data_IF_203559483526
#
_entry.id   IF_203559483526
#
_cell.length_a   1.000
_cell.length_b   1.000
_cell.length_c   1.000
_cell.angle_alpha   90.00
_cell.angle_beta   90.00
_cell.angle_gamma   90.00
#
_symmetry.space_group_name_H-M   'P 1'
#
loop_
_entity.id
_entity.type
_entity.pdbx_description
1 polymer ?
#
# COMPACT_ATOMS: atom_id res chain seq x y z
N UNK A 1 -10.50 7.60 -22.15
CA UNK A 1 -8.94 8.36 -21.83
C UNK A 1 -7.98 7.20 -20.95
N UNK A 2 -7.27 6.80 -21.19
CA UNK A 2 -6.36 6.17 -20.47
C UNK A 2 -5.38 6.72 -20.04
N UNK A 3 -5.33 6.92 -18.79
CA UNK A 3 -4.39 7.08 -17.71
C UNK A 3 -3.29 6.05 -17.96
N UNK A 4 -1.93 7.03 -18.19
CA UNK A 4 -0.52 6.28 -18.22
C UNK A 4 -0.01 6.66 -16.81
N UNK A 5 1.30 6.27 -16.37
CA UNK A 5 2.12 5.90 -15.67
C UNK A 5 3.56 6.42 -16.29
N UNK A 6 3.86 7.83 -15.47
CA UNK A 6 5.73 7.31 -16.12
C UNK A 6 6.31 6.87 -15.39
N UNK A 7 6.66 5.28 -16.34
CA UNK A 7 8.11 4.38 -15.80
C UNK A 7 8.89 4.50 -15.68
N UNK A 8 9.41 5.43 -16.22
CA UNK A 8 11.11 6.06 -15.83
C UNK A 8 11.35 6.75 -14.76
N UNK A 9 10.17 7.69 -14.09
CA UNK A 9 10.08 7.84 -12.45
C UNK A 9 9.48 6.96 -11.78
N UNK A 10 8.76 6.00 -11.79
CA UNK A 10 8.55 4.61 -11.37
C UNK A 10 9.15 3.45 -11.83
N UNK A 11 10.72 3.54 -11.85
CA UNK A 11 11.32 2.38 -11.59
C UNK A 11 12.60 2.13 -10.92
N UNK A 12 12.46 1.14 -10.18
CA UNK A 12 13.25 0.57 -9.15
C UNK A 12 15.00 0.98 -9.56
N UNK A 13 15.29 0.96 -10.39
CA UNK A 13 16.57 1.27 -10.68
C UNK A 13 16.85 2.60 -10.50
N UNK A 14 16.39 3.57 -10.63
CA UNK A 14 16.23 5.08 -10.53
C UNK A 14 16.12 5.41 -9.07
N UNK A 15 15.88 4.78 -8.15
CA UNK A 15 15.88 4.48 -6.81
C UNK A 15 17.06 3.93 -6.53
N UNK A 16 17.86 5.09 -5.12
CA UNK A 16 19.26 4.45 -4.70
C UNK A 16 19.26 3.93 -2.98
N UNK A 17 20.00 2.82 -2.95
CA UNK A 17 20.13 2.30 -1.65
C UNK A 17 20.05 3.13 -0.22
N UNK A 18 20.92 4.67 -0.78
CA UNK A 18 21.50 5.65 0.12
C UNK A 18 20.28 6.06 0.54
N UNK A 19 19.23 6.75 -0.26
CA UNK A 19 17.93 7.56 -0.16
C UNK A 19 17.32 7.17 0.24
N UNK A 20 16.98 5.61 -0.25
CA UNK A 20 16.14 4.28 0.94
C UNK A 20 16.02 3.82 2.55
N UNK A 21 17.73 4.26 2.80
CA UNK A 21 17.75 4.28 4.11
C UNK A 21 17.60 5.62 4.70
N UNK A 22 18.43 6.51 4.25
CA UNK A 22 17.81 7.87 4.98
C UNK A 22 16.48 8.34 4.80
N UNK A 23 15.50 7.86 4.08
CA UNK A 23 14.35 7.56 4.14
C UNK A 23 13.54 6.87 5.29
N UNK A 24 14.06 5.96 5.26
CA UNK A 24 13.81 4.39 6.76
C UNK A 24 14.09 5.08 7.74
N UNK A 25 15.12 5.89 8.06
CA UNK A 25 15.74 7.01 8.88
C UNK A 25 14.83 7.59 9.86
N UNK A 26 14.31 8.31 8.64
CA UNK A 26 13.83 9.89 8.95
C UNK A 26 12.29 9.44 8.88
N UNK A 27 11.62 8.27 8.60
CA UNK A 27 10.65 8.10 9.28
C UNK A 27 10.32 6.68 10.53
N UNK A 28 11.77 6.61 11.10
CA UNK A 28 12.07 5.74 12.14
C UNK A 28 11.15 4.19 11.82
N UNK A 29 11.75 3.54 10.48
CA UNK A 29 11.03 2.23 10.41
C UNK A 29 11.99 1.42 10.67
N UNK A 30 11.88 -0.03 11.41
CA UNK A 30 12.67 -1.08 11.46
C UNK A 30 12.44 -1.87 10.68
N UNK A 31 13.19 -2.01 8.99
CA UNK A 31 13.05 -3.34 7.96
C UNK A 31 13.19 -4.63 8.33
N UNK A 32 13.60 -5.03 9.62
CA UNK A 32 12.95 -6.32 10.30
C UNK A 32 11.82 -6.61 9.95
N UNK A 33 10.84 -5.64 10.03
CA UNK A 33 9.55 -5.89 10.38
C UNK A 33 8.96 -5.72 8.82
N UNK A 34 8.14 -6.82 8.38
CA UNK A 34 7.10 -6.30 7.11
C UNK A 34 6.53 -4.97 7.14
N UNK A 35 6.90 -4.27 5.70
CA UNK A 35 6.16 -2.73 5.46
C UNK A 35 5.03 -2.76 4.81
N UNK A 36 4.12 -2.44 5.72
CA UNK A 36 2.99 -2.32 4.59
C UNK A 36 2.76 -0.61 4.17
N UNK A 37 2.53 -0.18 3.21
CA UNK A 37 2.05 1.31 2.80
C UNK A 37 0.92 1.01 2.36
N UNK A 38 0.25 2.19 2.90
CA UNK A 38 -0.91 2.82 2.34
C UNK A 38 -0.83 3.97 2.23
N UNK A 39 -0.30 4.65 0.69
CA UNK A 39 -0.25 5.88 0.16
C UNK A 39 -2.01 6.26 -0.13
N UNK A 40 -2.13 7.95 0.00
CA UNK A 40 -3.27 8.34 -0.68
C UNK A 40 -3.70 9.35 0.78
N UNK A 41 -4.67 10.62 -0.01
CA UNK A 41 -4.82 11.72 1.12
C UNK A 41 -6.17 10.76 2.16
N UNK A 42 -5.73 11.42 3.55
CA UNK A 42 -6.37 11.34 4.34
C UNK A 42 -8.36 11.51 4.19
N UNK A 43 -8.88 10.74 3.66
CA UNK A 43 -10.29 10.68 3.81
C UNK A 43 -10.81 9.42 3.75
N UNK A 44 -12.37 9.74 4.28
CA UNK A 44 -13.07 8.52 4.16
C UNK A 44 -13.31 7.47 3.48
N UNK A 45 -13.34 7.98 2.19
CA UNK A 45 -13.21 7.63 0.83
C UNK A 45 -12.25 6.37 0.34
N UNK A 46 -10.77 6.91 0.91
CA UNK A 46 -9.73 6.04 1.26
C UNK A 46 -9.80 4.85 1.86
N UNK A 47 -10.58 4.57 3.06
CA UNK A 47 -10.39 3.38 3.65
C UNK A 47 -9.91 3.24 4.74
N UNK A 48 -9.14 4.25 5.26
CA UNK A 48 -7.81 3.94 6.12
C UNK A 48 -8.03 3.50 7.53
N UNK A 49 -9.65 4.08 7.54
CA UNK A 49 -10.53 3.14 8.96
C UNK A 49 -10.42 1.54 8.63
N UNK A 50 -10.97 0.92 7.83
CA UNK A 50 -11.18 -0.51 6.98
C UNK A 50 -9.56 -1.20 7.22
N UNK A 51 -8.89 -0.53 6.74
CA UNK A 51 -7.01 -1.01 6.79
C UNK A 51 -6.72 -0.62 8.47
N UNK A 52 -6.84 -0.07 9.35
CA UNK A 52 -6.51 0.19 10.65
C UNK A 52 -7.16 -1.24 11.34
N UNK A 53 -8.91 -0.98 10.94
CA UNK A 53 -9.47 -2.52 11.62
C UNK A 53 -8.55 -3.64 10.78
N UNK A 54 -8.12 -3.88 9.80
CA UNK A 54 -7.63 -5.16 9.34
C UNK A 54 -6.43 -5.19 9.93
N UNK A 55 -5.54 -4.31 10.33
CA UNK A 55 -4.44 -4.37 11.13
C UNK A 55 -4.74 -4.79 12.52
N UNK A 56 -6.12 -4.42 13.21
CA UNK A 56 -5.90 -4.85 14.46
C UNK A 56 -6.51 -6.57 14.35
N UNK A 57 -7.09 -7.23 13.74
CA UNK A 57 -6.99 -8.36 13.18
C UNK A 57 -5.97 -9.73 13.04
N UNK A 58 -4.93 -8.84 12.42
CA UNK A 58 -3.77 -9.31 12.25
C UNK A 58 -3.13 -9.67 13.57
N UNK A 59 -2.80 -8.40 14.32
CA UNK A 59 -2.33 -8.29 15.43
C UNK A 59 -2.99 -9.22 16.70
N UNK A 60 -4.29 -9.73 16.55
CA UNK A 60 -5.05 -10.51 17.75
C UNK A 60 -4.20 -11.52 17.32
N UNK A 61 -4.46 -12.74 16.42
CA UNK A 61 -3.39 -13.69 15.84
C UNK A 61 -2.14 -14.23 15.47
N UNK A 62 -1.52 -13.46 16.73
CA UNK A 62 -0.56 -13.84 17.74
C UNK A 62 0.38 -14.78 16.37
N UNK A 63 0.38 -15.02 15.46
CA UNK A 63 1.56 -15.42 14.31
C UNK A 63 2.56 -14.75 13.61
N UNK A 64 1.87 -13.47 13.18
CA UNK A 64 3.21 -12.41 12.86
C UNK A 64 3.45 -11.03 13.21
N UNK A 65 3.81 -11.16 14.44
CA UNK A 65 3.82 -9.55 15.23
C UNK A 65 4.76 -8.47 14.41
N UNK A 66 5.56 -9.17 13.52
CA UNK A 66 6.57 -8.50 12.89
C UNK A 66 5.78 -7.56 11.61
N UNK A 67 5.17 -6.61 11.56
CA UNK A 67 5.10 -5.66 10.41
C UNK A 67 5.03 -4.36 11.13
N UNK A 68 5.34 -3.66 10.60
CA UNK A 68 5.18 -2.25 10.64
C UNK A 68 4.06 -1.30 9.43
N UNK A 69 2.96 -0.50 9.75
CA UNK A 69 2.37 -0.18 8.80
C UNK A 69 2.49 1.33 8.43
N UNK A 70 2.64 2.25 7.05
CA UNK A 70 2.49 3.36 7.29
C UNK A 70 1.63 3.66 6.28
N UNK A 71 0.46 4.72 6.60
CA UNK A 71 -0.18 5.89 6.35
C UNK A 71 0.64 6.72 5.87
N UNK A 72 0.56 7.06 4.79
CA UNK A 72 0.96 8.22 4.23
C UNK A 72 0.08 8.74 2.90
N UNK A 73 0.19 9.93 3.82
CA UNK A 73 -0.65 11.64 3.15
C UNK A 73 -1.77 12.47 3.94
N UNK A 74 -1.36 13.72 2.89
CA UNK A 74 -2.25 14.68 4.00
C UNK A 74 -3.91 14.43 3.99
N UNK A 75 -4.32 15.30 5.65
CA UNK A 75 -5.21 15.22 5.61
C UNK A 75 -5.90 17.03 4.54
N UNK A 76 -5.28 17.65 4.44
CA UNK A 76 -5.44 18.95 3.40
C UNK A 76 -6.50 19.66 3.98
N UNK A 77 -6.52 19.67 5.69
CA UNK A 77 -6.80 20.28 6.64
C UNK A 77 -8.17 19.71 7.60
N UNK A 78 -8.19 18.33 6.60
CA UNK A 78 -9.58 17.70 7.57
C UNK A 78 -9.13 16.80 9.14
N UNK A 79 -9.00 17.65 9.70
CA UNK A 79 -8.11 17.69 11.30
C UNK A 79 -9.50 16.70 11.67
N UNK A 80 -10.53 16.68 11.84
CA UNK A 80 -11.45 15.69 12.48
C UNK A 80 -11.07 14.57 11.88
N UNK A 81 -11.11 14.13 11.02
CA UNK A 81 -10.68 12.83 10.20
C UNK A 81 -9.51 12.15 10.46
N UNK A 82 -8.15 13.35 10.75
CA UNK A 82 -7.16 12.34 11.03
C UNK A 82 -7.20 12.11 12.71
N UNK A 83 -7.57 13.28 13.41
CA UNK A 83 -7.60 12.89 14.87
C UNK A 83 -8.62 11.56 14.88
N UNK A 84 -9.79 11.36 14.16
CA UNK A 84 -10.49 9.79 14.40
C UNK A 84 -9.33 9.01 14.06
N UNK A 85 -8.52 8.81 13.29
CA UNK A 85 -8.05 7.97 12.56
C UNK A 85 -6.86 7.75 13.72
N UNK A 86 -6.23 9.06 14.70
CA UNK A 86 -5.63 8.32 15.80
C UNK A 86 -5.90 8.01 16.81
N UNK A 87 -7.19 7.83 16.83
CA UNK A 87 -8.05 7.59 18.28
C UNK A 87 -8.26 6.07 17.63
N UNK A 88 -8.73 5.29 16.48
CA UNK A 88 -8.86 4.22 16.14
C UNK A 88 -7.19 3.49 16.15
N UNK A 89 -6.16 4.35 15.96
CA UNK A 89 -4.67 3.66 16.41
C UNK A 89 -5.17 3.26 18.13
N UNK A 90 -5.09 4.25 18.40
CA UNK A 90 -5.15 4.24 20.43
C UNK A 90 -6.24 3.16 20.80
N UNK A 91 -7.13 3.10 20.13
CA UNK A 91 -8.62 1.91 20.37
C UNK A 91 -7.99 0.56 20.42
N UNK A 92 -7.34 0.58 19.17
CA UNK A 92 -6.82 -1.33 18.48
C UNK A 92 -5.56 -1.29 18.88
N UNK A 93 -5.00 -0.63 20.07
CA UNK A 93 -3.60 -0.34 20.89
C UNK A 93 -2.25 -0.62 19.87
N UNK A 94 -2.82 -0.49 18.50
CA UNK A 94 -1.43 -0.29 17.29
C UNK A 94 -0.46 1.08 17.05
N UNK A 95 -0.50 1.81 18.28
CA UNK A 95 0.64 2.75 17.70
C UNK A 95 2.12 2.96 17.85
N UNK A 96 2.38 1.17 18.33
CA UNK A 96 3.54 0.87 18.06
C UNK A 96 4.18 0.27 16.60
N UNK A 97 2.74 0.16 15.97
CA UNK A 97 2.93 -0.88 14.76
C UNK A 97 2.23 0.16 13.31
N UNK A 98 2.04 1.29 13.98
CA UNK A 98 1.19 2.22 12.29
C UNK A 98 2.41 3.77 12.67
N UNK A 99 2.64 4.04 11.46
CA UNK A 99 3.06 4.81 11.56
C UNK A 99 2.41 6.49 10.53
N UNK A 100 1.64 8.07 10.95
CA UNK A 100 1.54 8.53 9.58
C UNK A 100 2.53 9.72 9.19
N UNK A 101 2.73 9.60 7.85
CA UNK A 101 3.52 10.55 7.18
C UNK A 101 2.68 11.32 6.23
N UNK A 102 3.05 12.72 6.74
CA UNK A 102 1.92 13.83 5.72
C UNK A 102 1.98 13.39 4.45
N UNK A 103 3.59 13.09 3.95
CA UNK A 103 3.84 13.97 2.60
C UNK A 103 5.70 13.00 2.51
N UNK A 104 5.50 12.53 1.16
CA UNK A 104 6.43 12.08 0.30
C UNK A 104 6.68 13.07 -1.00
N UNK A 105 8.00 13.56 -1.34
CA UNK A 105 8.53 13.67 -2.26
C UNK A 105 8.79 12.98 -3.20
N UNK A 106 9.16 11.85 -2.98
CA UNK A 106 10.13 10.85 -3.71
C UNK A 106 9.14 9.50 -3.91
N UNK A 107 7.85 9.42 -4.38
CA UNK A 107 6.93 8.20 -4.02
C UNK A 107 7.77 6.92 -4.48
N UNK A 108 8.55 6.86 -5.53
CA UNK A 108 9.49 5.81 -5.79
C UNK A 108 9.96 5.14 -4.39
N UNK A 109 10.69 5.75 -3.66
CA UNK A 109 11.37 5.39 -2.37
C UNK A 109 10.43 4.75 -1.64
N UNK A 110 9.03 5.35 -1.22
CA UNK A 110 7.91 4.86 -0.30
C UNK A 110 7.79 3.55 -0.65
N UNK A 111 7.23 3.47 -2.09
CA UNK A 111 7.26 2.35 -2.59
C UNK A 111 8.06 0.94 -2.25
N UNK A 112 9.54 1.57 -2.81
CA UNK A 112 10.91 0.87 -2.22
C UNK A 112 10.80 0.34 -1.60
N UNK A 113 10.67 1.12 -0.37
CA UNK A 113 10.85 0.61 1.19
C UNK A 113 9.84 -0.36 1.56
N UNK A 114 8.45 0.06 0.97
CA UNK A 114 7.19 -1.01 1.34
C UNK A 114 7.80 -2.74 0.72
N UNK A 115 6.93 -3.80 1.51
CA UNK A 115 7.38 -4.83 1.47
C UNK A 115 5.45 -5.15 0.50
N UNK A 116 4.87 -4.95 0.81
CA UNK A 116 3.14 -4.96 0.42
C UNK A 116 2.62 -2.81 0.49
N UNK A 117 1.94 -2.78 -0.61
CA UNK A 117 1.11 -1.86 -0.74
C UNK A 117 -0.38 -2.22 -0.51
N UNK A 118 -1.11 -1.08 0.21
CA UNK A 118 -2.72 -1.35 0.11
C UNK A 118 -3.36 -0.36 -0.58
N UNK A 119 -4.36 -0.22 -1.34
CA UNK A 119 -5.02 0.40 -1.90
C UNK A 119 -6.92 -0.19 -1.41
N UNK A 120 -7.21 0.78 -0.56
CA UNK A 120 -8.53 0.08 0.47
C UNK A 120 -9.44 1.18 0.08
N UNK A 121 -9.49 2.07 -0.91
CA UNK A 121 -10.81 2.59 -1.09
C UNK A 121 -12.20 2.30 -0.82
N UNK A 122 -13.31 2.95 -0.53
CA UNK A 122 -14.56 2.05 -0.18
C UNK A 122 -15.52 2.79 -1.04
N UNK A 123 -14.59 3.49 -2.16
CA UNK A 123 -15.88 4.14 -3.77
C UNK A 123 -14.74 3.84 -4.78
N UNK A 124 -15.12 3.66 -5.92
CA UNK A 124 -14.46 3.56 -7.27
C UNK A 124 -13.75 4.74 -7.13
N UNK A 125 -12.65 4.56 -7.46
CA UNK A 125 -11.81 5.04 -8.32
C UNK A 125 -12.06 5.28 -9.98
N UNK A 126 -11.45 5.99 -10.59
CA UNK A 126 -11.29 6.16 -11.86
C UNK A 126 -10.19 5.33 -12.32
N UNK A 127 -8.98 5.61 -11.80
CA UNK A 127 -8.26 4.52 -12.00
C UNK A 127 -7.15 3.33 -11.37
N UNK A 128 -7.41 3.94 -10.23
CA UNK A 128 -6.60 3.19 -8.93
C UNK A 128 -4.92 3.64 -9.55
N UNK A 129 -4.57 4.73 -9.44
CA UNK A 129 -2.93 5.49 -9.34
C UNK A 129 -2.44 4.30 -8.47
N UNK A 130 -2.56 4.18 -7.04
CA UNK A 130 -1.50 3.42 -6.03
C UNK A 130 -1.34 2.16 -6.27
N UNK A 131 -2.31 1.69 -7.24
CA UNK A 131 -2.34 0.24 -7.74
C UNK A 131 -1.24 0.03 -9.23
N UNK A 132 -1.35 1.35 -10.11
CA UNK A 132 -0.71 0.92 -11.26
C UNK A 132 1.05 1.29 -10.70
N UNK A 133 0.98 2.63 -9.93
CA UNK A 133 2.41 2.85 -9.16
C UNK A 133 3.15 1.89 -8.39
N UNK A 134 2.06 1.28 -7.61
CA UNK A 134 3.08 -0.15 -6.46
C UNK A 134 3.36 -1.24 -8.09
N UNK A 135 2.72 -1.40 -8.92
CA UNK A 135 3.29 -2.37 -9.70
C UNK A 135 4.34 -1.86 -10.25
N UNK A 136 3.99 -0.60 -11.20
CA UNK A 136 5.49 -0.19 -11.23
C UNK A 136 6.79 -0.42 -10.88
N UNK A 137 6.75 -0.01 -9.38
CA UNK A 137 7.85 -0.38 -8.44
C UNK A 137 8.00 -1.95 -8.24
N UNK A 138 7.37 -2.77 -8.93
CA UNK A 138 7.45 -4.38 -8.33
C UNK A 138 6.76 -4.37 -7.06
N UNK A 139 5.87 -3.80 -6.58
CA UNK A 139 5.76 -4.20 -4.90
C UNK A 139 4.42 -4.98 -5.12
N UNK A 140 3.88 -6.04 -4.45
CA UNK A 140 2.88 -6.77 -3.96
C UNK A 140 1.66 -5.69 -3.90
N UNK A 141 0.36 -5.98 -4.43
CA UNK A 141 -0.29 -4.90 -4.06
C UNK A 141 -1.85 -5.54 -3.66
N UNK A 142 -2.33 -5.00 -2.55
CA UNK A 142 -3.76 -5.70 -2.04
C UNK A 142 -4.70 -4.45 -2.38
N UNK A 143 -5.92 -4.86 -3.40
CA UNK A 143 -6.59 -3.59 -3.51
C UNK A 143 -8.23 -3.67 -2.92
N UNK A 144 -9.23 -2.89 -3.01
CA UNK A 144 -10.66 -3.17 -2.97
C UNK A 144 -10.98 -3.66 -4.20
N UNK A 145 -11.87 -4.43 -4.59
CA UNK A 145 -12.59 -5.30 -5.37
C UNK A 145 -13.58 -3.79 -6.13
N UNK A 146 -12.69 -2.93 -6.54
CA UNK A 146 -14.08 -1.73 -6.89
C UNK A 146 -12.99 -0.75 -8.06
N UNK A 147 -14.23 -0.12 -8.54
CA UNK A 147 -13.75 1.30 -9.72
C UNK A 147 -11.86 0.38 -10.66
N UNK A 148 -11.79 1.64 -10.61
CA UNK A 148 -10.47 0.88 -11.51
C UNK A 148 -9.28 -0.31 -11.01
N UNK A 149 -9.33 -0.58 -9.93
CA UNK A 149 -8.69 -1.64 -9.03
C UNK A 149 -8.74 -2.66 -9.88
N UNK A 150 -10.27 -3.07 -10.18
CA UNK A 150 -10.29 -4.33 -11.17
C UNK A 150 -9.58 -4.22 -11.99
N UNK A 151 -9.59 -3.55 -12.81
CA UNK A 151 -9.04 -3.52 -14.25
C UNK A 151 -7.41 -3.36 -14.36
N UNK A 152 -6.97 -2.73 -13.30
CA UNK A 152 -5.35 -2.56 -13.36
C UNK A 152 -4.56 -3.61 -12.09
N UNK A 153 -5.71 -4.20 -11.47
CA UNK A 153 -4.60 -5.44 -10.99
C UNK A 153 -5.20 -6.91 -11.37
N UNK A 154 -4.26 -7.85 -11.73
CA UNK A 154 -4.47 -9.17 -12.07
C UNK A 154 -4.54 -9.70 -10.94
N UNK A 155 -5.70 -10.52 -10.08
CA UNK A 155 -5.80 -10.67 -8.61
C UNK A 155 -5.27 -12.12 -8.97
N UNK A 156 -4.60 -12.64 -7.90
CA UNK A 156 -3.60 -13.54 -7.77
C UNK A 156 -2.07 -13.64 -8.55
N UNK A 157 -2.11 -12.71 -9.26
CA UNK A 157 -1.33 -12.89 -10.18
C UNK A 157 0.17 -11.53 -9.91
N UNK A 158 -0.53 -10.01 -10.00
CA UNK A 158 0.19 -8.98 -9.84
C UNK A 158 0.08 -8.38 -8.37
N UNK A 159 -1.37 -9.61 -7.85
CA UNK A 159 -1.57 -8.79 -6.46
C UNK A 159 -2.78 -9.25 -5.95
N UNK A 160 -3.24 -8.91 -5.42
CA UNK A 160 -4.94 -9.62 -4.25
C UNK A 160 -6.33 -8.42 -4.30
N UNK A 161 -7.44 -8.90 -5.00
CA UNK A 161 -8.38 -7.78 -4.92
C UNK A 161 -9.27 -8.70 -3.82
N UNK A 162 -9.72 -7.33 -2.75
CA UNK A 162 -10.68 -8.32 -1.76
C UNK A 162 -11.91 -7.42 -1.82
N UNK A 163 -13.37 -7.69 -1.05
CA UNK A 163 -13.91 -7.17 -0.90
C UNK A 163 -14.26 -5.76 -0.43
N UNK A 164 -14.13 -4.91 -0.80
CA UNK A 164 -14.20 -3.69 -0.78
C UNK A 164 -14.92 -2.82 0.66
N UNK A 165 -14.36 -2.35 1.60
CA UNK A 165 -14.86 -2.09 2.95
C UNK A 165 -15.50 -3.13 4.32
N UNK A 166 -14.42 -4.54 3.90
CA UNK A 166 -14.66 -5.43 4.68
C UNK A 166 -13.09 -5.94 5.55
N UNK A 167 -13.07 -5.30 6.36
CA UNK A 167 -11.55 -5.32 7.67
C UNK A 167 -11.12 -6.78 7.49
N UNK A 168 -12.05 -8.11 7.39
CA UNK A 168 -11.93 -9.35 7.44
C UNK A 168 -11.29 -9.53 6.17
N UNK A 169 -11.41 -9.51 5.12
CA UNK A 169 -11.15 -9.64 3.96
C UNK A 169 -10.25 -9.27 3.85
N UNK A 170 -9.84 -8.20 4.04
CA UNK A 170 -8.68 -7.37 4.18
C UNK A 170 -7.40 -7.53 4.66
N UNK A 171 -7.98 -8.49 6.29
CA UNK A 171 -6.89 -8.91 7.07
C UNK A 171 -6.63 -9.99 6.51
N UNK A 172 -7.61 -11.32 5.79
CA UNK A 172 -7.22 -12.00 4.55
C UNK A 172 -5.86 -11.92 3.84
N UNK A 173 -6.75 -11.05 3.01
CA UNK A 173 -5.65 -10.98 1.54
C UNK A 173 -4.17 -10.33 2.15
N UNK A 174 -3.66 -9.62 3.48
CA UNK A 174 -2.83 -8.76 3.82
C UNK A 174 -2.19 -10.25 4.58
N UNK A 175 -2.59 -10.91 5.29
CA UNK A 175 -1.81 -12.30 5.77
C UNK A 175 -1.33 -13.06 4.76
N UNK A 176 -2.21 -13.21 3.28
CA UNK A 176 -1.91 -14.36 2.44
C UNK A 176 -0.85 -14.01 1.97
N UNK A 177 -0.61 -11.97 1.55
CA UNK A 177 0.78 -12.14 1.01
C UNK A 177 1.99 -11.89 2.03
N UNK A 178 1.80 -11.99 3.12
CA UNK A 178 2.80 -11.95 4.39
C UNK A 178 3.05 -13.37 4.62
N UNK A 179 2.75 -14.51 4.13
CA UNK A 179 3.13 -15.56 4.40
C UNK A 179 3.45 -16.60 3.26
N UNK A 180 3.77 -15.48 2.25
CA UNK A 180 4.36 -16.01 0.87
C UNK A 180 5.32 -16.23 1.00
N UNK A 181 6.21 -16.79 0.09
CA UNK A 181 8.08 -16.62 0.44
C UNK A 181 8.77 -15.60 -0.36
N UNK A 182 9.77 -15.44 -0.38
CA UNK A 182 10.52 -14.37 -0.81
C UNK A 182 10.50 -14.14 -2.47
N UNK A 183 10.51 -15.55 -2.95
CA UNK A 183 10.22 -15.90 -4.43
C UNK A 183 8.92 -15.72 -4.98
N UNK A 184 8.09 -15.60 -4.26
CA UNK A 184 6.66 -15.81 -4.42
C UNK A 184 6.03 -13.80 -4.98
N UNK A 185 6.79 -13.26 -3.33
CA UNK A 185 7.02 -11.99 -3.55
C UNK A 185 7.51 -11.42 -4.55
N UNK A 186 8.56 -11.60 -5.37
CA UNK A 186 9.28 -11.01 -6.19
C UNK A 186 8.45 -11.70 -7.15
N UNK A 187 7.97 -12.67 -7.60
CA UNK A 187 7.22 -13.19 -8.97
C UNK A 187 5.80 -12.24 -8.85
N UNK A 188 5.26 -11.90 -8.07
CA UNK A 188 4.10 -11.33 -8.07
C UNK A 188 4.30 -9.81 -8.44
N UNK A 189 5.44 -9.04 -7.77
CA UNK A 189 6.04 -7.78 -8.38
C UNK A 189 6.46 -7.85 -9.82
N UNK A 190 7.10 -8.60 -9.97
CA UNK A 190 7.48 -8.57 -11.63
C UNK A 190 6.40 -8.87 -12.50
N UNK A 191 5.44 -9.64 -11.88
CA UNK A 191 4.14 -9.92 -12.73
C UNK A 191 3.22 -8.26 -12.98
N UNK A 192 3.90 -7.26 -11.76
CA UNK A 192 3.08 -6.50 -12.03
C UNK A 192 3.27 -5.67 -12.87
N UNK A 193 4.84 -5.56 -12.85
CA UNK A 193 5.57 -4.43 -13.60
C UNK A 193 5.26 -4.73 -15.01
N UNK A 194 5.44 -5.91 -15.90
CA UNK A 194 4.87 -6.53 -16.84
C UNK A 194 3.46 -6.04 -17.47
N UNK A 195 2.48 -6.11 -16.20
CA UNK A 195 1.19 -5.85 -16.70
C UNK A 195 0.93 -4.39 -16.68
N UNK A 196 1.76 -3.40 -16.28
CA UNK A 196 1.89 -1.42 -16.49
C UNK A 196 2.40 -1.60 -17.10
N UNK A 197 3.96 -2.05 -17.57
CA UNK A 197 4.32 -1.72 -19.10
C UNK A 197 3.68 -2.22 -20.51
N UNK A 198 2.61 -2.92 -20.38
CA UNK A 198 1.72 -3.27 -21.61
C UNK A 198 0.59 -3.01 -21.40
N UNK A 199 0.32 -1.84 -20.16
CA UNK A 199 -0.71 -1.51 -20.43
C UNK A 199 -1.40 0.26 -20.10
N UNK A 200 -0.43 0.08 -19.60
CA UNK A 200 -0.51 1.68 -18.57
C UNK A 200 0.93 2.83 -18.95
N UNK A 201 1.73 2.38 -19.44
CA UNK A 201 2.60 3.28 -20.05
C UNK A 201 2.10 4.33 -20.73
N UNK A 202 2.14 5.61 -20.30
CA UNK A 202 1.95 7.03 -21.15
C UNK A 202 2.59 7.27 -22.23
N UNK A 203 3.61 6.38 -22.81
CA UNK A 203 4.32 6.67 -23.79
C UNK A 203 3.64 5.77 -25.11
N UNK A 204 2.74 4.87 -24.70
CA UNK A 204 1.99 3.99 -25.69
C UNK A 204 0.37 4.91 -25.90
#
# INVERSE_FOLDING_TARGET
IFRGINLEYFDTKNTSEKQSNLLELSWKIDKKNFIILLPGRLTKWKGQETFIESLSLLSENHRKENFHAIILGSDQGREVYSKKLLLLVERYRLKKKITFINSCKEMPLAYKLSDLVISSSIEPEAFGRVAVEAQAMKRPIVASDIGGSKETVLNGKSGLLYRYNDPNELAKAINKVMEMDKKSLVLMGEQGRKNVEKKFNVDQ
#
